data_IF_075343634733
#
_entry.id   IF_075343634733
#
_cell.length_a   1.000
_cell.length_b   1.000
_cell.length_c   1.000
_cell.angle_alpha   90.00
_cell.angle_beta   90.00
_cell.angle_gamma   90.00
#
_symmetry.space_group_name_H-M   'P 1'
#
loop_
_entity.id
_entity.type
_entity.pdbx_description
1 polymer ?
#
# COMPACT_ATOMS: atom_id res chain seq x y z
N UNK A 1 -0.65 2.49 -1.37
CA UNK A 1 -1.76 2.70 -0.34
C UNK A 1 -1.79 4.02 -0.41
N UNK A 2 -0.96 5.41 -0.04
CA UNK A 2 -1.44 6.43 -0.09
C UNK A 2 -1.72 7.01 -1.40
N UNK A 3 -0.82 7.57 -2.34
CA UNK A 3 -1.35 7.86 -3.47
C UNK A 3 -2.49 7.26 -4.44
N UNK A 4 -3.27 5.91 -4.38
CA UNK A 4 -3.83 5.00 -4.68
C UNK A 4 -5.50 5.84 -3.59
N UNK A 5 -5.30 5.95 -2.67
CA UNK A 5 -6.51 6.40 -1.28
C UNK A 5 -6.72 7.65 -2.51
N UNK A 6 -6.04 8.45 -2.51
CA UNK A 6 -5.93 10.00 -2.62
C UNK A 6 -6.04 9.74 -4.33
N UNK A 7 -5.81 9.23 -4.99
CA UNK A 7 -6.37 9.13 -6.51
C UNK A 7 -8.34 8.55 -6.06
N UNK A 8 -8.75 7.55 -5.38
CA UNK A 8 -10.03 7.47 -4.85
C UNK A 8 -10.50 8.46 -4.62
N UNK A 9 -10.19 9.21 -3.64
CA UNK A 9 -10.54 10.86 -3.05
C UNK A 9 -10.95 11.71 -3.91
N UNK A 10 -9.68 12.04 -4.75
CA UNK A 10 -9.95 13.11 -6.10
C UNK A 10 -10.86 12.80 -7.40
N UNK A 11 -10.79 11.52 -7.52
CA UNK A 11 -12.53 11.23 -8.52
C UNK A 11 -13.81 11.25 -7.49
N UNK A 12 -13.64 11.17 -6.30
CA UNK A 12 -15.24 10.98 -5.48
C UNK A 12 -15.79 10.23 -5.69
N UNK A 13 -16.77 10.03 -6.49
CA UNK A 13 -18.08 8.94 -6.40
C UNK A 13 -17.32 8.10 -7.52
N UNK A 14 -16.99 8.82 -8.30
CA UNK A 14 -16.26 7.91 -9.70
C UNK A 14 -15.27 6.89 -9.56
N UNK A 15 -14.58 7.22 -8.42
CA UNK A 15 -13.48 6.94 -8.04
C UNK A 15 -13.86 5.46 -7.33
N UNK A 16 -15.09 5.26 -7.01
CA UNK A 16 -15.48 4.57 -6.08
C UNK A 16 -16.44 3.47 -6.58
N UNK A 17 -16.39 3.65 -8.11
CA UNK A 17 -17.18 2.92 -8.81
C UNK A 17 -16.37 1.77 -9.95
N UNK A 18 -16.79 0.85 -10.08
CA UNK A 18 -15.84 -0.23 -11.08
C UNK A 18 -15.50 0.24 -12.86
N UNK A 19 -16.54 1.46 -13.42
CA UNK A 19 -15.81 2.15 -14.37
C UNK A 19 -14.90 2.71 -14.69
N UNK A 20 -14.12 3.10 -13.38
CA UNK A 20 -13.15 3.29 -13.50
C UNK A 20 -12.24 2.95 -12.91
N UNK A 21 -10.45 2.36 -13.15
CA UNK A 21 -9.94 1.39 -12.77
C UNK A 21 -9.24 1.89 -11.38
N UNK A 22 -9.86 2.89 -10.78
CA UNK A 22 -8.88 3.35 -9.45
C UNK A 22 -9.04 2.62 -8.27
N UNK A 23 -10.73 2.30 -7.99
CA UNK A 23 -10.73 1.27 -7.20
C UNK A 23 -10.03 0.60 -6.74
N UNK A 24 -9.41 -0.41 -7.83
CA UNK A 24 -8.86 -1.46 -8.45
C UNK A 24 -7.67 -1.31 -8.17
N UNK A 25 -7.18 -0.61 -8.06
CA UNK A 25 -5.29 -0.01 -8.42
C UNK A 25 -5.79 0.38 -6.76
N UNK A 26 -6.78 0.69 -6.03
CA UNK A 26 -6.47 0.88 -4.55
C UNK A 26 -6.71 -0.21 -3.67
N UNK A 27 -7.24 -1.09 -3.99
CA UNK A 27 -7.64 -2.51 -3.83
C UNK A 27 -5.75 -3.39 -3.84
N UNK A 28 -5.38 -3.33 -5.02
CA UNK A 28 -4.35 -3.94 -5.23
C UNK A 28 -3.13 -3.34 -4.63
N UNK A 29 -3.34 -2.34 -4.54
CA UNK A 29 -2.03 -1.34 -3.51
C UNK A 29 -1.79 -2.09 -2.31
N UNK A 30 -2.77 -2.47 -1.46
CA UNK A 30 -3.18 -3.16 -0.24
C UNK A 30 -2.55 -4.10 0.13
N UNK A 31 -2.27 -4.96 -0.89
CA UNK A 31 -1.85 -6.28 -0.79
C UNK A 31 -0.58 -6.16 -0.45
N UNK A 32 0.40 -4.96 -1.25
CA UNK A 32 1.42 -5.28 -1.20
C UNK A 32 2.38 -4.62 0.31
N UNK A 33 1.47 -4.51 1.29
CA UNK A 33 1.93 -4.48 3.03
C UNK A 33 1.94 -6.08 3.18
N UNK A 34 1.21 -6.37 2.99
CA UNK A 34 0.97 -8.02 3.51
C UNK A 34 1.48 -9.05 2.71
N UNK A 35 1.67 -9.28 1.58
CA UNK A 35 2.21 -10.53 0.89
C UNK A 35 3.81 -10.46 0.73
N UNK A 36 4.12 -11.69 1.05
CA UNK A 36 6.04 -11.83 0.90
C UNK A 36 6.51 -10.93 2.04
N UNK A 37 5.93 -11.00 3.24
CA UNK A 37 6.64 -10.17 4.38
C UNK A 37 5.59 -8.87 4.71
N UNK A 38 4.53 -8.93 5.92
CA UNK A 38 4.12 -7.75 6.12
C UNK A 38 5.37 -6.47 6.29
N UNK A 39 4.78 -5.43 5.80
CA UNK A 39 5.52 -3.32 6.81
C UNK A 39 5.87 -4.06 7.52
N UNK A 40 5.53 -5.00 8.89
CA UNK A 40 6.00 -4.86 10.17
C UNK A 40 7.38 -6.03 10.42
N UNK A 41 7.03 -7.00 9.76
CA UNK A 41 8.16 -7.62 9.32
C UNK A 41 9.27 -7.26 8.26
N UNK A 42 8.84 -6.65 7.14
CA UNK A 42 9.71 -5.76 6.76
C UNK A 42 10.99 -5.04 7.74
N UNK A 43 10.54 -4.13 8.65
CA UNK A 43 10.81 -2.84 9.70
C UNK A 43 11.45 -3.89 10.65
N UNK A 44 11.56 -4.94 11.23
CA UNK A 44 12.35 -5.70 11.83
C UNK A 44 13.80 -6.36 11.04
N UNK A 45 13.77 -6.72 9.50
CA UNK A 45 14.64 -7.70 8.92
C UNK A 45 15.27 -5.98 8.88
N UNK A 46 15.01 -4.79 8.73
CA UNK A 46 15.87 -3.45 8.32
C UNK A 46 16.42 -2.89 9.87
N UNK A 47 15.55 -3.26 10.68
CA UNK A 47 16.05 -3.07 12.15
C UNK A 47 17.18 -3.84 11.88
N UNK A 48 17.06 -4.98 12.51
CA UNK A 48 18.38 -6.47 12.63
C UNK A 48 19.71 -5.90 11.84
N UNK A 49 19.46 -4.99 10.35
CA UNK A 49 20.38 -4.78 9.62
C UNK A 49 21.29 -3.59 10.54
N UNK A 50 20.24 -2.64 10.92
CA UNK A 50 20.81 -1.49 11.50
C UNK A 50 21.47 -1.79 12.59
N UNK A 51 20.89 -2.32 13.26
CA UNK A 51 21.78 -2.71 14.70
C UNK A 51 22.70 -3.02 14.77
N UNK A 52 22.84 -4.16 13.74
CA UNK A 52 24.19 -5.48 13.41
C UNK A 52 25.48 -4.03 13.16
N UNK A 53 25.24 -3.37 12.50
CA UNK A 53 26.05 -2.29 11.43
C UNK A 53 26.71 -1.47 12.11
N UNK A 54 26.14 -1.09 13.42
CA UNK A 54 26.95 -0.67 14.80
C UNK A 54 27.99 -0.81 15.23
#
# INVERSE_FOLDING_TARGET
MEITTDAVQLLGGYGFTRDYPVERMMRDAKITQIYEGTNQVQRIVMSRHTLASR
#
